data_IF_838748320480
#
_entry.id   IF_838748320480
#
_cell.length_a   1.000
_cell.length_b   1.000
_cell.length_c   1.000
_cell.angle_alpha   90.00
_cell.angle_beta   90.00
_cell.angle_gamma   90.00
#
_symmetry.space_group_name_H-M   'P 1'
#
loop_
_entity.id
_entity.type
_entity.pdbx_description
1 polymer ?
#
# COMPACT_ATOMS: atom_id res chain seq x y z
N UNK A 1 -22.82 2.09 36.48
CA UNK A 1 -23.28 0.97 35.40
C UNK A 1 -23.09 1.25 34.24
N UNK A 2 -21.84 0.61 33.51
CA UNK A 2 -21.05 1.12 32.51
C UNK A 2 -21.55 -0.10 32.00
N UNK A 3 -22.74 0.21 30.33
CA UNK A 3 -22.82 -0.71 29.48
C UNK A 3 -21.56 -0.95 28.60
N UNK A 4 -21.05 -2.12 28.70
CA UNK A 4 -19.98 -2.61 27.59
C UNK A 4 -21.07 -3.24 26.56
N UNK A 5 -20.82 -2.34 25.31
CA UNK A 5 -21.31 -2.92 23.67
C UNK A 5 -20.10 -3.55 23.54
N UNK A 6 -20.62 -4.87 23.35
CA UNK A 6 -19.76 -5.63 22.31
C UNK A 6 -19.51 -5.49 20.96
N UNK A 7 -17.98 -5.75 20.69
CA UNK A 7 -17.43 -5.42 19.71
C UNK A 7 -18.24 -6.04 18.38
N UNK A 8 -18.10 -5.46 17.27
CA UNK A 8 -18.75 -6.33 16.19
C UNK A 8 -17.55 -7.92 16.07
N UNK A 9 -18.04 -8.79 15.39
CA UNK A 9 -17.18 -10.03 15.23
C UNK A 9 -16.37 -9.85 14.17
N UNK A 10 -15.31 -10.28 14.35
CA UNK A 10 -14.42 -9.81 13.24
C UNK A 10 -14.88 -10.64 12.19
N UNK A 11 -14.87 -10.20 10.64
CA UNK A 11 -14.94 -10.99 9.68
C UNK A 11 -13.21 -11.45 9.02
N UNK A 12 -12.85 -12.89 9.23
CA UNK A 12 -11.28 -13.11 9.13
C UNK A 12 -11.10 -12.48 7.74
N UNK A 13 -9.98 -12.18 7.75
CA UNK A 13 -9.29 -11.61 6.64
C UNK A 13 -8.75 -13.41 5.32
N UNK A 14 -9.23 -13.13 4.38
CA UNK A 14 -9.06 -14.64 3.44
C UNK A 14 -7.37 -14.88 4.15
N UNK A 15 -7.23 -16.30 3.90
CA UNK A 15 -5.73 -17.08 4.47
C UNK A 15 -5.21 -16.61 3.03
N UNK A 16 -3.43 -16.05 3.07
CA UNK A 16 -2.46 -15.77 1.97
C UNK A 16 -2.70 -16.72 1.33
N UNK A 17 -2.69 -16.46 -0.22
CA UNK A 17 -2.71 -17.49 -1.06
C UNK A 17 -1.87 -18.45 -0.94
N UNK A 18 -1.39 -19.56 -1.00
CA UNK A 18 -0.61 -20.64 -1.10
C UNK A 18 0.21 -20.18 -2.18
N UNK A 19 1.90 -20.11 -2.18
CA UNK A 19 2.69 -19.61 -3.18
C UNK A 19 3.04 -20.69 -4.23
N UNK A 20 1.98 -21.90 -4.12
CA UNK A 20 2.14 -22.54 -5.16
C UNK A 20 1.28 -22.82 -6.22
N UNK A 21 -0.26 -21.99 -5.95
CA UNK A 21 -0.93 -21.81 -6.80
C UNK A 21 -0.21 -20.40 -7.64
N UNK A 22 0.96 -20.28 -8.22
CA UNK A 22 1.48 -19.47 -8.92
C UNK A 22 0.85 -20.15 -10.28
N UNK A 23 -0.37 -19.45 -10.80
CA UNK A 23 -0.64 -19.07 -12.09
C UNK A 23 0.44 -19.31 -13.01
N UNK A 24 0.76 -20.63 -13.57
CA UNK A 24 1.46 -20.54 -14.83
C UNK A 24 0.59 -20.03 -15.80
N UNK A 25 0.84 -18.57 -15.62
CA UNK A 25 0.24 -17.89 -17.13
C UNK A 25 0.42 -18.53 -17.98
N UNK A 26 -0.69 -19.31 -18.73
CA UNK A 26 -0.96 -19.00 -20.49
C UNK A 26 0.01 -17.68 -20.52
N UNK A 27 1.07 -17.78 -21.68
CA UNK A 27 1.41 -16.53 -22.02
C UNK A 27 -0.22 -15.86 -22.86
N UNK A 28 -0.49 -14.67 -23.02
CA UNK A 28 -1.23 -14.10 -23.88
C UNK A 28 -2.51 -13.92 -22.66
N UNK A 29 -3.08 -14.12 -21.89
CA UNK A 29 -3.78 -13.66 -20.93
C UNK A 29 -4.29 -11.88 -20.93
N UNK A 30 -4.99 -11.62 -21.17
CA UNK A 30 -4.41 -9.67 -21.08
C UNK A 30 -4.97 -9.24 -19.92
N UNK A 31 -4.25 -8.44 -19.18
CA UNK A 31 -4.54 -8.23 -17.45
C UNK A 31 -6.26 -7.21 -17.64
N UNK A 32 -7.13 -7.03 -16.84
CA UNK A 32 -7.80 -6.47 -17.18
C UNK A 32 -7.76 -5.61 -15.40
N UNK A 33 -7.95 -4.29 -15.73
CA UNK A 33 -7.59 -3.20 -14.31
C UNK A 33 -9.12 -3.37 -14.23
N UNK A 34 -9.09 -3.52 -12.38
CA UNK A 34 -9.99 -3.40 -11.61
C UNK A 34 -9.96 -2.37 -10.86
N UNK A 35 -11.18 -1.59 -10.17
CA UNK A 35 -11.08 -0.79 -9.06
C UNK A 35 -10.19 -1.35 -7.78
N UNK A 36 -9.44 -0.41 -7.44
CA UNK A 36 -9.36 -0.59 -6.58
C UNK A 36 -10.13 -0.31 -4.99
N UNK A 37 -9.72 -1.48 -3.80
CA UNK A 37 -10.65 -0.80 -2.75
C UNK A 37 -10.27 -0.18 -2.02
N UNK A 38 -10.53 1.46 -1.64
CA UNK A 38 -9.80 2.32 -0.90
C UNK A 38 -10.09 1.90 0.70
N UNK A 39 -11.50 1.89 0.81
CA UNK A 39 -11.74 1.68 1.87
C UNK A 39 -11.53 0.77 2.75
N UNK A 40 -11.42 -0.60 1.97
CA UNK A 40 -10.39 -1.87 2.39
C UNK A 40 -8.95 -1.17 3.13
N UNK A 41 -8.02 -0.46 2.02
CA UNK A 41 -6.98 0.22 2.11
C UNK A 41 -6.93 1.10 3.37
N UNK A 42 -7.72 1.74 4.17
CA UNK A 42 -8.10 2.86 4.97
C UNK A 42 -8.21 2.39 6.19
N UNK A 43 -9.10 1.35 6.13
CA UNK A 43 -9.73 0.44 7.40
C UNK A 43 -8.47 0.40 7.93
N UNK A 44 -7.64 -0.54 7.25
CA UNK A 44 -6.34 -1.61 7.64
C UNK A 44 -5.59 -0.80 8.25
N UNK A 45 -5.57 0.78 7.31
CA UNK A 45 -4.19 1.32 7.94
C UNK A 45 -4.94 2.25 9.29
N UNK A 46 -5.98 2.83 9.49
CA UNK A 46 -6.64 2.99 10.92
C UNK A 46 -6.29 1.71 12.00
N UNK A 47 -6.79 0.04 11.59
CA UNK A 47 -6.74 -0.94 12.63
C UNK A 47 -5.11 -1.14 12.97
N UNK A 48 -3.83 -0.75 12.05
CA UNK A 48 -2.88 -1.15 12.46
C UNK A 48 -1.42 0.41 12.66
N UNK A 49 -2.14 1.12 12.40
CA UNK A 49 -1.24 2.26 12.10
C UNK A 49 -0.30 2.26 13.92
N UNK A 50 -1.14 2.18 15.00
CA UNK A 50 -0.34 2.45 16.41
C UNK A 50 0.01 0.94 16.32
N UNK A 51 -0.07 -0.33 15.62
CA UNK A 51 0.25 -1.50 16.40
C UNK A 51 0.82 -1.91 14.96
N UNK A 52 1.01 -3.58 15.24
CA UNK A 52 1.92 -4.17 13.73
C UNK A 52 1.12 -5.84 13.77
N UNK A 53 0.61 -5.86 12.31
CA UNK A 53 -0.15 -6.88 12.29
C UNK A 53 0.76 -8.45 12.06
N UNK A 54 0.50 -9.52 13.14
CA UNK A 54 1.91 -10.61 13.16
C UNK A 54 1.65 -10.92 12.27
N UNK A 55 1.15 -11.29 10.90
CA UNK A 55 1.25 -11.80 9.68
C UNK A 55 2.77 -11.33 9.24
N UNK A 56 3.02 -10.12 9.35
CA UNK A 56 4.01 -9.91 8.90
C UNK A 56 5.10 -9.18 9.91
N UNK A 57 6.22 -9.18 9.68
CA UNK A 57 7.67 -9.09 10.20
C UNK A 57 7.63 -7.24 10.49
N UNK A 58 7.88 -7.68 11.92
CA UNK A 58 8.21 -5.70 12.19
C UNK A 58 9.57 -5.22 11.53
N UNK A 59 9.71 -4.12 10.70
CA UNK A 59 11.24 -3.63 10.16
C UNK A 59 11.95 -3.07 10.83
N UNK A 60 11.21 -2.21 11.72
CA UNK A 60 11.32 -0.71 12.82
C UNK A 60 12.62 -0.45 12.86
N UNK A 61 13.22 -1.60 13.30
CA UNK A 61 14.60 -1.56 14.46
C UNK A 61 15.73 -2.12 12.93
N UNK A 62 15.19 -1.91 12.12
CA UNK A 62 16.24 -2.74 10.68
C UNK A 62 16.16 -1.91 9.24
N UNK A 63 15.95 -0.65 9.47
CA UNK A 63 15.14 -0.02 8.36
C UNK A 63 14.35 0.95 7.96
N UNK A 64 13.21 0.38 9.32
CA UNK A 64 12.10 1.71 9.11
C UNK A 64 10.88 0.70 8.81
N UNK A 65 9.83 0.68 9.04
CA UNK A 65 8.31 -0.48 8.78
C UNK A 65 7.45 0.45 8.15
N UNK A 66 7.95 2.27 7.35
CA UNK A 66 6.88 2.38 6.79
C UNK A 66 6.21 2.02 5.37
N UNK A 67 7.46 1.16 4.66
CA UNK A 67 6.54 1.09 3.52
C UNK A 67 6.29 -0.14 3.15
N UNK A 68 6.93 -1.23 4.17
CA UNK A 68 6.03 -2.58 4.94
C UNK A 68 4.66 -2.37 5.13
N UNK A 69 4.35 -1.11 5.99
CA UNK A 69 2.77 -0.89 6.37
C UNK A 69 1.95 -0.34 5.21
N UNK A 70 2.69 0.41 4.09
CA UNK A 70 2.08 1.24 2.87
C UNK A 70 1.46 -0.24 2.41
N UNK A 71 2.72 -1.40 2.08
CA UNK A 71 2.27 -2.39 0.94
C UNK A 71 1.62 -3.40 2.00
N UNK A 72 1.09 -3.76 2.94
CA UNK A 72 0.07 -4.12 4.07
C UNK A 72 -1.60 -2.87 3.01
N UNK A 73 -1.28 -1.88 3.55
CA UNK A 73 -2.65 -1.24 3.43
C UNK A 73 -2.74 -1.36 1.72
N UNK A 74 -1.57 -1.25 0.95
CA UNK A 74 -2.26 -1.60 -0.63
C UNK A 74 -2.59 -3.02 -1.18
N UNK A 75 -2.21 -4.05 0.18
CA UNK A 75 -2.82 -5.40 -0.37
C UNK A 75 -3.99 -5.37 0.30
N UNK A 76 -4.39 -4.69 1.24
CA UNK A 76 -5.53 -5.16 1.75
C UNK A 76 -7.07 -4.55 0.54
N UNK A 77 -6.51 -3.59 -0.30
CA UNK A 77 -7.44 -2.73 -0.99
C UNK A 77 -7.15 -3.48 -2.58
N UNK A 78 -5.61 -3.98 -3.24
CA UNK A 78 -5.57 -5.03 -3.94
C UNK A 78 -5.78 -6.25 -3.73
N UNK A 79 -6.02 -7.07 -2.94
CA UNK A 79 -6.15 -8.53 -2.84
C UNK A 79 -5.08 -9.40 -3.52
N UNK A 80 -4.14 -8.87 -4.32
CA UNK A 80 -3.01 -9.52 -5.21
C UNK A 80 -2.08 -9.28 -5.03
N UNK A 81 -0.94 -9.96 -5.07
CA UNK A 81 0.17 -9.62 -4.87
C UNK A 81 1.27 -10.25 -6.43
N UNK A 82 2.54 -9.08 -6.84
CA UNK A 82 3.07 -10.09 -8.09
C UNK A 82 3.87 -10.42 -7.20
N UNK A 83 4.00 -12.10 -7.42
CA UNK A 83 4.93 -12.76 -7.25
C UNK A 83 6.41 -12.51 -8.29
N UNK A 84 6.22 -12.04 -9.04
CA UNK A 84 7.80 -11.96 -10.57
C UNK A 84 8.74 -11.71 -9.67
N UNK A 85 10.09 -12.48 -9.55
CA UNK A 85 11.71 -12.32 -8.86
C UNK A 85 11.91 -10.96 -8.72
N UNK A 86 12.51 -10.25 -7.86
CA UNK A 86 12.78 -9.35 -8.11
C UNK A 86 12.14 -7.85 -7.81
N UNK A 87 11.16 -7.54 -9.55
CA UNK A 87 10.74 -7.11 -10.32
C UNK A 87 9.53 -7.08 -9.07
N UNK A 88 8.93 -7.88 -8.88
CA UNK A 88 7.17 -7.88 -8.18
C UNK A 88 6.67 -7.20 -7.01
N UNK A 89 5.91 -7.31 -6.87
CA UNK A 89 5.77 -6.31 -5.19
C UNK A 89 4.78 -7.84 -4.55
N UNK A 90 5.04 -8.32 -3.69
CA UNK A 90 5.25 -9.74 -3.04
C UNK A 90 5.78 -9.60 -1.19
N UNK A 91 5.08 -10.64 -0.49
CA UNK A 91 5.44 -10.76 0.82
C UNK A 91 4.90 -12.22 1.31
N UNK A 92 6.02 -12.98 1.46
CA UNK A 92 6.07 -14.23 2.19
C UNK A 92 6.42 -14.43 3.21
N UNK A 93 7.49 -14.49 3.42
CA UNK A 93 7.59 -13.66 5.16
C UNK A 93 9.13 -12.80 5.18
N UNK A 94 10.01 -12.65 6.52
CA UNK A 94 10.75 -11.62 6.39
C UNK A 94 11.82 -11.71 5.53
N UNK A 95 12.09 -12.85 5.43
CA UNK A 95 13.43 -13.25 4.20
C UNK A 95 12.98 -13.08 2.51
N UNK A 96 11.46 -13.60 2.49
CA UNK A 96 11.34 -14.19 0.79
C UNK A 96 10.25 -13.06 1.12
N UNK A 97 10.52 -11.47 0.47
CA UNK A 97 9.91 -10.66 0.32
C UNK A 97 10.33 -10.15 -1.29
N UNK A 98 9.75 -8.98 -2.02
CA UNK A 98 10.21 -8.86 -3.31
C UNK A 98 10.62 -6.55 -2.23
N UNK A 99 12.17 -6.28 -3.01
CA UNK A 99 12.10 -5.58 -2.75
C UNK A 99 11.38 -4.01 -2.62
N UNK A 100 10.56 -4.00 -3.37
CA UNK A 100 9.35 -3.29 -3.40
C UNK A 100 8.35 -3.55 -2.25
N UNK A 101 8.35 -4.40 -1.39
CA UNK A 101 7.43 -4.54 -0.48
C UNK A 101 8.00 -3.99 0.69
N UNK A 102 9.29 -3.48 0.93
CA UNK A 102 10.02 -2.24 2.42
C UNK A 102 10.46 -1.48 1.56
N UNK A 103 10.80 -1.38 0.32
CA UNK A 103 11.76 0.03 -0.15
C UNK A 103 10.82 0.97 -0.70
N UNK A 104 11.11 2.15 -0.07
CA UNK A 104 10.18 3.50 -0.83
C UNK A 104 10.52 3.80 -2.16
N UNK A 105 11.72 3.64 -2.59
CA UNK A 105 12.32 3.81 -4.61
C UNK A 105 11.78 2.27 -4.95
N UNK A 106 11.82 1.31 -4.40
CA UNK A 106 10.95 0.40 -5.17
C UNK A 106 9.99 0.21 -5.31
N UNK A 107 9.26 0.37 -4.58
CA UNK A 107 7.60 0.86 -4.42
C UNK A 107 7.15 1.70 -5.57
N UNK A 108 7.71 2.85 -5.45
CA UNK A 108 7.11 3.77 -6.57
C UNK A 108 7.69 3.40 -7.98
N UNK A 109 8.99 2.79 -8.31
CA UNK A 109 9.37 2.28 -9.40
C UNK A 109 8.32 1.51 -9.74
N UNK A 110 7.79 0.52 -9.06
CA UNK A 110 6.58 -0.44 -9.10
C UNK A 110 5.66 -0.10 -9.49
N UNK A 111 5.01 0.92 -8.91
CA UNK A 111 3.39 0.88 -8.98
C UNK A 111 3.29 2.01 -10.47
N UNK A 112 4.76 3.04 -10.71
CA UNK A 112 4.43 4.19 -11.74
C UNK A 112 5.49 2.70 -13.13
N UNK A 113 5.14 1.80 -13.06
CA UNK A 113 6.73 1.37 -14.32
C UNK A 113 5.42 1.24 -15.10
N UNK A 114 5.60 0.71 -16.34
CA UNK A 114 5.06 0.87 -17.94
C UNK A 114 4.59 -0.65 -18.22
N UNK A 115 5.59 -1.28 -17.60
CA UNK A 115 5.12 -2.82 -18.49
C UNK A 115 4.67 -3.37 -17.09
N UNK A 116 3.24 -4.24 -17.74
CA UNK A 116 1.88 -4.77 -17.37
C UNK A 116 1.95 -5.66 -16.85
N UNK A 117 2.13 -5.97 -15.02
CA UNK A 117 2.01 -7.21 -14.50
C UNK A 117 1.07 -6.96 -13.72
N UNK A 118 0.84 -7.79 -12.87
CA UNK A 118 -0.66 -8.29 -11.70
C UNK A 118 -0.24 -7.07 -10.73
N UNK A 119 -1.52 -6.88 -9.73
CA UNK A 119 -0.96 -6.14 -8.76
C UNK A 119 -1.60 -4.49 -8.81
N UNK A 120 -1.37 -3.54 -7.66
CA UNK A 120 -2.11 -2.21 -7.79
C UNK A 120 -0.73 -1.63 -8.88
N UNK A 121 -1.54 -0.41 -9.58
CA UNK A 121 -1.10 0.32 -10.78
C UNK A 121 -1.23 1.86 -10.08
N UNK A 122 -0.43 2.59 -10.25
CA UNK A 122 -0.19 3.94 -9.70
C UNK A 122 0.49 5.11 -10.39
N UNK A 123 -0.03 6.52 -10.19
CA UNK A 123 1.09 7.21 -11.23
C UNK A 123 1.41 8.43 -9.99
N UNK A 124 2.14 9.13 -10.23
CA UNK A 124 2.85 10.65 -9.72
C UNK A 124 1.53 11.36 -9.99
N UNK A 125 1.00 12.13 -9.22
CA UNK A 125 -0.25 13.52 -8.73
C UNK A 125 0.04 14.59 -8.78
N UNK A 126 -0.80 15.43 -8.48
CA UNK A 126 -0.70 16.88 -7.85
C UNK A 126 -1.57 16.58 -6.29
N UNK A 127 -1.63 17.31 -5.46
CA UNK A 127 -2.07 17.15 -3.95
C UNK A 127 -3.33 16.80 -4.30
N UNK A 128 -3.69 17.91 -5.17
CA UNK A 128 -5.69 18.04 -5.05
C UNK A 128 -6.22 16.43 -5.59
N UNK A 129 -5.43 15.82 -6.45
CA UNK A 129 -5.85 14.25 -7.15
C UNK A 129 -5.68 13.60 -5.95
N UNK A 130 -4.89 13.64 -4.64
CA UNK A 130 -5.12 12.79 -3.62
C UNK A 130 -5.93 12.05 -3.03
N UNK A 131 -6.59 10.88 -2.67
CA UNK A 131 -8.07 10.70 -1.95
C UNK A 131 -7.20 9.29 -1.03
N UNK A 132 -8.28 9.19 -0.27
CA UNK A 132 -8.03 7.98 0.83
C UNK A 132 -7.82 6.97 0.31
N UNK A 133 -6.47 6.31 0.37
CA UNK A 133 -5.59 4.95 0.29
C UNK A 133 -4.66 4.90 -0.83
N UNK A 134 -4.20 6.46 -0.95
CA UNK A 134 -3.10 6.78 -2.04
C UNK A 134 -2.05 6.84 -0.96
N UNK A 135 -1.04 7.20 -2.08
CA UNK A 135 0.73 7.33 -0.65
C UNK A 135 1.15 8.70 -1.50
N UNK A 136 1.87 9.06 -0.05
CA UNK A 136 2.98 10.15 -0.41
C UNK A 136 4.31 9.54 -0.16
N UNK A 137 5.13 9.78 -0.73
CA UNK A 137 6.65 9.55 0.03
C UNK A 137 7.34 10.84 -0.30
N UNK A 138 8.31 10.86 1.27
CA UNK A 138 8.84 12.27 1.70
C UNK A 138 10.28 12.36 2.00
N UNK A 139 10.99 13.17 1.23
CA UNK A 139 12.43 13.21 1.23
C UNK A 139 12.57 14.28 2.22
N UNK A 140 13.46 13.47 3.31
CA UNK A 140 13.76 14.80 4.50
C UNK A 140 15.21 15.35 4.15
N UNK A 141 15.82 14.30 3.63
CA UNK A 141 17.50 14.98 3.19
C UNK A 141 18.15 13.97 2.12
N UNK A 142 19.23 14.31 1.19
CA UNK A 142 19.91 13.92 0.49
C UNK A 142 19.42 13.91 -0.88
N UNK A 143 19.26 12.69 -1.54
CA UNK A 143 18.52 12.45 -3.17
C UNK A 143 17.67 11.57 -3.23
N UNK A 144 17.55 10.81 -2.03
CA UNK A 144 16.78 9.36 -1.95
C UNK A 144 15.22 9.78 -1.40
N UNK A 145 13.88 9.04 -1.23
CA UNK A 145 12.72 9.49 -0.51
C UNK A 145 12.76 8.12 0.48
N UNK A 146 12.57 8.96 1.52
CA UNK A 146 12.84 7.63 2.85
C UNK A 146 11.52 7.67 3.65
N UNK A 147 10.45 7.73 3.71
CA UNK A 147 8.84 7.37 4.02
C UNK A 147 8.36 7.56 3.25
N UNK A 148 7.05 6.35 3.22
CA UNK A 148 5.76 6.36 2.78
C UNK A 148 4.64 6.43 3.30
N UNK A 149 4.26 7.36 3.81
CA UNK A 149 2.42 7.37 4.37
C UNK A 149 1.38 7.14 3.78
N UNK A 150 0.50 6.83 4.39
CA UNK A 150 -0.33 6.18 3.87
C UNK A 150 -2.02 7.37 3.57
N UNK A 151 -2.42 8.22 2.90
CA UNK A 151 -3.42 8.73 3.04
C UNK A 151 -4.49 8.28 3.66
N UNK A 152 -5.14 9.06 4.66
CA UNK A 152 -6.64 8.47 5.25
C UNK A 152 -7.74 9.47 4.84
N UNK A 153 -7.52 10.17 4.99
CA UNK A 153 -8.41 11.37 4.38
C UNK A 153 -7.51 12.51 3.57
N UNK A 154 -8.20 12.64 2.75
CA UNK A 154 -8.20 14.05 1.30
C UNK A 154 -9.31 14.68 0.34
N UNK A 155 -9.43 15.79 -0.04
CA UNK A 155 -10.72 15.61 -0.81
C UNK A 155 -10.60 16.80 -1.12
N UNK A 156 -9.89 17.11 -2.55
CA UNK A 156 -9.57 18.18 -3.34
C UNK A 156 -8.46 19.02 -2.50
N UNK A 157 -7.74 18.44 -1.81
CA UNK A 157 -6.44 19.03 -0.91
C UNK A 157 -5.88 19.96 -1.68
N UNK A 158 -5.94 21.36 -0.77
CA UNK A 158 -5.50 22.87 -1.37
C UNK A 158 -3.94 23.04 -0.75
N UNK A 159 -4.23 22.57 -0.32
CA UNK A 159 -2.52 22.23 1.46
C UNK A 159 -1.95 20.96 2.21
N UNK A 160 -1.35 21.05 2.39
CA UNK A 160 -0.84 19.72 3.01
C UNK A 160 -1.61 19.43 4.45
N UNK A 161 -1.86 20.48 5.17
CA UNK A 161 -2.30 20.66 6.55
C UNK A 161 -3.99 20.18 6.25
N UNK A 162 -4.69 20.13 4.98
CA UNK A 162 -5.60 19.39 4.52
C UNK A 162 -5.86 17.82 3.96
N UNK A 163 -4.62 17.36 4.05
CA UNK A 163 -4.02 15.48 3.55
C UNK A 163 -3.85 15.18 5.45
N UNK A 164 -4.43 13.72 5.53
CA UNK A 164 -4.10 13.35 6.68
C UNK A 164 -3.86 12.09 6.54
N UNK A 165 -2.78 11.57 7.10
CA UNK A 165 -2.35 10.11 6.56
C UNK A 165 -2.29 9.33 8.00
N UNK A 166 -1.44 7.82 7.91
CA UNK A 166 -1.09 6.86 8.73
C UNK A 166 0.44 6.58 8.12
N UNK A 167 0.99 5.86 9.12
CA UNK A 167 2.52 5.84 9.01
C UNK A 167 2.77 4.46 10.53
N UNK A 168 3.47 4.16 9.78
CA UNK A 168 4.55 3.54 10.43
C UNK A 168 5.84 4.12 11.06
N UNK A 169 7.12 3.86 11.14
CA UNK A 169 8.07 4.68 11.33
C UNK A 169 7.79 6.27 12.26
N UNK A 170 7.58 6.45 13.45
CA UNK A 170 7.16 7.60 13.98
C UNK A 170 5.14 7.21 14.02
N UNK A 171 4.78 5.89 14.64
CA UNK A 171 3.01 5.28 14.22
C UNK A 171 2.12 6.81 14.33
N UNK A 172 1.45 6.95 13.43
CA UNK A 172 0.64 8.02 13.34
C UNK A 172 -1.07 7.50 12.28
N UNK A 173 -2.00 8.00 13.02
CA UNK A 173 -3.26 7.95 12.46
C UNK A 173 -3.53 9.67 12.61
N UNK A 174 -4.59 10.03 11.34
CA UNK A 174 -4.85 11.01 10.97
C UNK A 174 -3.97 12.38 11.44
N UNK A 175 -2.80 12.45 11.01
CA UNK A 175 -1.60 13.12 11.36
C UNK A 175 -1.74 13.88 10.11
N UNK A 176 -1.71 15.60 10.33
CA UNK A 176 -1.36 16.00 9.13
C UNK A 176 -0.29 16.06 8.72
N UNK A 177 -0.16 16.07 7.06
CA UNK A 177 0.93 15.77 5.83
C UNK A 177 2.10 16.57 6.43
N UNK A 178 1.34 18.31 6.52
CA UNK A 178 2.33 19.37 6.79
C UNK A 178 2.81 19.42 8.37
N UNK A 179 2.72 18.38 9.37
CA UNK A 179 3.28 18.35 10.45
C UNK A 179 4.71 17.68 10.35
N UNK A 180 5.28 17.09 9.43
CA UNK A 180 6.58 16.17 8.84
C UNK A 180 7.61 17.54 8.28
N UNK A 181 9.04 17.41 8.74
CA UNK A 181 9.73 19.11 8.42
C UNK A 181 10.36 18.17 6.82
N UNK A 182 10.20 17.32 5.78
CA UNK A 182 10.32 16.99 4.58
C UNK A 182 10.83 18.17 4.03
N UNK A 183 11.97 18.10 2.72
CA UNK A 183 11.90 18.97 1.58
C UNK A 183 11.70 18.64 0.40
N UNK A 184 11.15 17.33 -0.10
CA UNK A 184 10.19 16.99 -0.83
C UNK A 184 9.67 16.01 -0.84
N UNK A 185 7.97 16.40 -1.27
CA UNK A 185 6.67 15.55 -1.56
C UNK A 185 6.95 14.90 -2.96
N UNK A 186 6.32 13.46 -2.73
CA UNK A 186 5.60 12.72 -4.03
C UNK A 186 4.06 12.39 -3.75
N UNK A 187 3.34 12.72 -4.56
CA UNK A 187 1.91 12.43 -4.22
C UNK A 187 1.94 10.84 -5.49
N UNK A 188 0.98 9.86 -4.89
CA UNK A 188 1.10 8.82 -5.46
C UNK A 188 -0.32 8.34 -5.99
N UNK A 189 -1.05 8.82 -6.94
CA UNK A 189 -2.39 8.42 -6.88
C UNK A 189 -2.64 6.71 -7.24
N UNK A 190 -3.22 5.91 -6.62
CA UNK A 190 -3.32 4.41 -6.96
C UNK A 190 -4.30 4.17 -7.89
N UNK A 191 -4.68 4.47 -9.18
CA UNK A 191 -5.32 4.12 -10.36
C UNK A 191 -6.10 2.84 -10.49
N UNK A 192 -5.65 1.75 -10.13
CA UNK A 192 -6.23 0.38 -9.96
C UNK A 192 -5.39 -0.59 -9.59
N UNK A 193 -6.00 -1.93 -9.95
CA UNK A 193 -5.49 -3.26 -9.64
C UNK A 193 -5.54 -4.26 -10.62
N UNK A 194 -4.58 -4.67 -11.57
CA UNK A 194 -4.67 -5.44 -13.11
C UNK A 194 -4.55 -6.71 -12.29
N UNK A 195 -5.54 -7.16 -12.85
CA UNK A 195 -5.79 -8.95 -12.61
C UNK A 195 -5.21 -9.97 -14.00
N UNK A 196 -5.05 -11.05 -13.52
CA UNK A 196 -5.67 -11.59 -15.03
C UNK A 196 -7.17 -11.94 -15.30
N UNK A 197 -6.56 -11.27 -16.30
CA UNK A 197 -8.08 -11.61 -16.95
C UNK A 197 -8.76 -13.21 -17.23
N UNK A 198 -9.92 -13.20 -17.26
CA UNK A 198 -10.71 -14.69 -16.86
C UNK A 198 -10.25 -14.91 -18.62
N UNK A 199 -9.84 -15.92 -18.90
CA UNK A 199 -10.11 -16.40 -20.22
C UNK A 199 -11.79 -16.53 -20.91
N UNK A 200 -11.92 -15.93 -21.92
CA UNK A 200 -13.26 -16.11 -22.17
C UNK A 200 -13.65 -17.80 -22.49
N UNK A 201 -14.58 -17.71 -22.09
CA UNK A 201 -15.31 -19.28 -21.63
C UNK A 201 -15.09 -19.53 -23.27
N UNK A 202 -14.69 -20.60 -24.06
CA UNK A 202 -15.06 -21.10 -25.24
C UNK A 202 -15.92 -22.33 -25.21
#
# INVERSE_FOLDING_TARGET
MIILHPSPLRKGVAPFPNPRHSLKGKEGSALALRPYDRQAAVLYAHEWAYGRNPKFYDYERIGGDCTNFASQCLFAGSGIMDFTPTFGWYYIDADRKAPAWTGVQYLHQYLTRERPSVGPVGKECQLWELRPGDLVQLRFQGEVFQHSPVVVQADHAQSTEEVLIAAHSYDADYRPLSSYGYEELRCLHIEGVRWPGSSPNL
#
